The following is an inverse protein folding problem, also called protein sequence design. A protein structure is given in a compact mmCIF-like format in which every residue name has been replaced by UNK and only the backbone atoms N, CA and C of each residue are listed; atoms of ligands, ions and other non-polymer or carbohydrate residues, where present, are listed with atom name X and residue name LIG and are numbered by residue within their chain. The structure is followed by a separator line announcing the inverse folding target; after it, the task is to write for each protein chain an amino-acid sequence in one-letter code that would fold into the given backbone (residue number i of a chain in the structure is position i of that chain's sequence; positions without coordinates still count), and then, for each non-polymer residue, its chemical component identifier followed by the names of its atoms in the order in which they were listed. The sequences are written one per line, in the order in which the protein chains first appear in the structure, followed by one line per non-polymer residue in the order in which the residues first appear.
data_IF_038425725548
#
_entry.id   IF_038425725548
#
_cell.length_a   1.000
_cell.length_b   1.000
_cell.length_c   1.000
_cell.angle_alpha   90.00
_cell.angle_beta   90.00
_cell.angle_gamma   90.00
#
_symmetry.space_group_name_H-M   'P 1'
#
loop_
_entity.id
_entity.type
_entity.pdbx_description
1 polymer ?
#
# COMPACT_ATOMS: atom_id res chain seq x y z
N UNK A 1 -1.27 24.14 -2.56
CA UNK A 1 -0.30 23.69 -1.68
C UNK A 1 0.03 21.73 -1.98
N UNK A 2 1.50 22.23 -2.48
CA UNK A 2 1.91 20.59 -2.36
C UNK A 2 2.09 19.88 -1.45
N UNK A 3 1.71 18.61 -1.53
CA UNK A 3 0.83 17.61 -0.33
C UNK A 3 1.97 17.04 0.72
N UNK A 4 2.32 17.07 1.64
CA UNK A 4 3.61 16.40 2.53
C UNK A 4 3.52 14.77 1.44
N UNK A 5 5.14 14.47 1.78
CA UNK A 5 4.79 12.85 1.56
C UNK A 5 3.56 12.15 2.19
N UNK A 6 3.44 11.73 3.34
CA UNK A 6 3.02 11.78 4.07
C UNK A 6 1.56 11.64 3.11
N UNK A 7 0.99 13.28 3.47
CA UNK A 7 -0.45 13.36 3.03
C UNK A 7 -0.79 12.74 1.47
N UNK A 8 0.86 12.90 0.92
CA UNK A 8 0.13 12.21 -0.85
C UNK A 8 0.10 10.92 -0.89
N UNK A 9 0.69 10.10 0.41
CA UNK A 9 0.83 8.85 0.23
C UNK A 9 -0.33 8.49 0.30
N UNK A 10 -1.37 9.07 1.44
CA UNK A 10 -3.04 8.83 2.01
C UNK A 10 -3.77 8.97 1.02
N UNK A 11 -3.52 10.42 -0.03
CA UNK A 11 -4.26 10.99 -0.65
C UNK A 11 -4.45 9.79 -2.09
N UNK A 12 -2.95 9.12 -2.59
CA UNK A 12 -3.18 8.27 -3.14
C UNK A 12 -3.96 7.03 -3.48
N UNK A 13 -3.68 6.54 -1.72
CA UNK A 13 -4.88 5.17 -1.52
C UNK A 13 -6.44 5.72 -1.04
N UNK A 14 -6.53 6.66 -0.55
CA UNK A 14 -7.62 7.05 -0.64
C UNK A 14 -8.28 6.59 -2.41
N UNK A 15 -7.49 7.58 -3.13
CA UNK A 15 -8.81 7.03 -4.74
C UNK A 15 -8.40 5.94 -5.01
N UNK A 16 -7.57 5.16 -4.78
CA UNK A 16 -7.36 3.64 -4.57
C UNK A 16 -8.67 3.01 -3.94
N UNK A 17 -8.94 3.40 -2.50
CA UNK A 17 -10.59 2.97 -2.18
C UNK A 17 -11.76 3.02 -2.73
N UNK A 18 -11.61 4.45 -3.51
CA UNK A 18 -12.50 4.69 -4.72
C UNK A 18 -12.81 3.95 -5.55
N UNK A 19 -11.78 3.40 -6.21
CA UNK A 19 -12.16 2.50 -7.65
C UNK A 19 -12.61 1.36 -6.49
N UNK A 20 -11.98 0.92 -5.74
CA UNK A 20 -12.81 -0.58 -4.63
C UNK A 20 -14.27 -0.24 -4.63
N UNK A 21 -14.40 0.88 -4.40
CA UNK A 21 -16.23 1.18 -3.90
C UNK A 21 -16.76 0.93 -4.94
N UNK A 22 -16.44 1.80 -6.06
CA UNK A 22 -17.24 2.22 -7.40
C UNK A 22 -17.22 1.21 -8.43
N UNK A 23 -16.63 -0.38 -8.28
CA UNK A 23 -17.15 -1.70 -8.44
C UNK A 23 -17.90 -1.98 -7.77
N UNK A 24 -18.44 -1.91 -7.57
CA UNK A 24 -20.16 -1.91 -6.42
C UNK A 24 -20.62 -3.55 -6.69
N UNK A 25 -20.13 -4.59 -7.05
CA UNK A 25 -20.63 -5.93 -7.36
C UNK A 25 -19.67 -6.98 -6.56
N UNK A 26 -18.79 -6.32 -5.93
CA UNK A 26 -17.88 -7.39 -5.44
C UNK A 26 -16.87 -8.17 -6.04
N UNK A 27 -17.09 -7.57 -7.16
CA UNK A 27 -15.51 -8.43 -8.05
C UNK A 27 -14.20 -8.35 -7.94
N UNK A 28 -14.16 -6.92 -7.48
CA UNK A 28 -12.55 -6.76 -7.11
C UNK A 28 -12.06 -7.10 -5.97
N UNK A 29 -13.24 -7.13 -4.82
CA UNK A 29 -12.81 -7.69 -3.72
C UNK A 29 -12.55 -9.85 -4.12
N UNK A 30 -13.38 -10.12 -5.08
CA UNK A 30 -13.50 -11.45 -5.14
C UNK A 30 -12.04 -12.03 -5.74
N UNK A 31 -11.48 -11.10 -6.56
CA UNK A 31 -10.11 -11.28 -7.55
C UNK A 31 -9.67 -11.25 -6.39
N UNK A 32 -9.11 -9.95 -5.69
CA UNK A 32 -7.91 -10.06 -4.69
C UNK A 32 -8.41 -11.07 -3.61
N UNK A 33 -9.43 -11.58 -3.35
CA UNK A 33 -9.34 -12.57 -1.89
C UNK A 33 -8.91 -13.91 -3.19
N UNK A 34 -9.18 -14.51 -4.37
CA UNK A 34 -8.90 -15.20 -5.01
C UNK A 34 -7.27 -14.85 -5.61
N UNK A 35 -6.67 -13.97 -5.41
CA UNK A 35 -5.24 -14.38 -5.86
C UNK A 35 -4.64 -14.50 -4.59
N UNK A 36 -5.46 -13.55 -3.43
CA UNK A 36 -4.61 -13.72 -1.92
C UNK A 36 -4.26 -15.33 -1.56
N UNK A 37 -5.37 -15.78 -2.33
CA UNK A 37 -5.59 -17.14 -1.78
C UNK A 37 -4.77 -18.15 -2.83
N UNK A 38 -4.42 -17.68 -3.69
CA UNK A 38 -3.26 -18.37 -4.87
C UNK A 38 -1.65 -18.04 -4.62
N UNK A 39 -1.84 -16.92 -3.90
CA UNK A 39 -0.32 -16.11 -3.50
C UNK A 39 -0.14 -17.68 -2.12
N UNK A 40 -0.79 -17.28 -0.89
CA UNK A 40 -0.75 -18.37 -0.03
C UNK A 40 -0.77 -19.59 -0.39
N UNK A 41 -1.08 -20.26 -1.39
CA UNK A 41 -0.69 -21.95 -1.76
C UNK A 41 0.44 -22.46 -2.31
N UNK A 42 1.15 -21.08 -2.50
CA UNK A 42 1.99 -21.40 -3.50
C UNK A 42 3.46 -20.71 -3.53
N UNK A 43 4.33 -21.28 -2.96
CA UNK A 43 5.99 -20.45 -2.61
C UNK A 43 5.98 -19.63 -3.60
N UNK A 44 6.19 -20.17 -4.72
CA UNK A 44 6.72 -19.46 -5.75
C UNK A 44 6.24 -18.01 -6.12
N UNK A 45 4.59 -18.32 -6.04
CA UNK A 45 3.73 -17.48 -6.55
C UNK A 45 3.91 -16.07 -4.95
N UNK A 46 3.80 -16.57 -3.84
CA UNK A 46 4.30 -15.96 -2.85
C UNK A 46 5.79 -14.57 -3.45
N UNK A 47 6.82 -15.63 -3.67
CA UNK A 47 8.00 -15.18 -4.28
C UNK A 47 7.78 -13.89 -5.18
N UNK A 48 7.18 -14.36 -5.85
CA UNK A 48 6.55 -12.87 -7.22
C UNK A 48 5.72 -12.08 -7.11
N UNK A 49 5.01 -12.20 -5.83
CA UNK A 49 4.29 -10.92 -5.20
C UNK A 49 4.74 -10.26 -4.10
N UNK A 50 6.08 -10.78 -3.36
CA UNK A 50 6.75 -10.14 -3.26
C UNK A 50 7.66 -9.20 -4.28
N UNK A 51 8.29 -9.37 -4.97
CA UNK A 51 9.00 -8.53 -6.44
C UNK A 51 7.94 -7.42 -6.64
N UNK A 52 7.13 -7.94 -6.88
CA UNK A 52 5.82 -6.79 -7.06
C UNK A 52 5.99 -5.46 -6.50
N UNK A 53 5.81 -5.90 -4.73
CA UNK A 53 5.63 -5.20 -3.41
C UNK A 53 6.84 -4.29 -3.81
N UNK A 54 8.13 -5.20 -4.19
CA UNK A 54 9.36 -4.41 -4.02
C UNK A 54 9.12 -3.12 -5.01
N UNK A 55 8.91 -3.16 -6.17
CA UNK A 55 8.40 -2.18 -7.46
C UNK A 55 7.37 -1.19 -7.01
N UNK A 56 6.41 -1.68 -6.40
CA UNK A 56 5.56 -0.37 -5.48
C UNK A 56 6.44 0.39 -4.34
N UNK A 57 7.15 -0.44 -3.62
CA UNK A 57 7.85 0.08 -3.05
C UNK A 57 8.92 1.65 -3.30
N UNK A 58 9.07 1.02 -4.40
CA UNK A 58 10.49 2.16 -4.92
C UNK A 58 9.47 3.06 -6.32
N UNK A 59 8.24 2.85 -6.44
CA UNK A 59 7.97 3.64 -7.32
C UNK A 59 7.06 4.69 -6.06
N UNK A 60 6.68 4.54 -5.01
CA UNK A 60 6.09 5.47 -3.52
C UNK A 60 7.61 5.45 -3.36
N UNK A 61 8.35 5.06 -3.09
CA UNK A 61 10.14 6.43 -3.14
C UNK A 61 9.88 7.46 -4.14
N UNK A 62 9.70 7.23 -5.27
CA UNK A 62 10.05 8.20 -6.61
C UNK A 62 9.09 9.31 -6.47
N UNK A 63 7.57 8.85 -5.88
CA UNK A 63 6.43 10.06 -5.70
C UNK A 63 6.89 11.05 -4.52
N UNK A 64 7.69 10.18 -3.30
CA UNK A 64 7.54 10.82 -2.10
C UNK A 64 9.01 11.71 -2.54
N UNK A 65 9.71 11.39 -3.30
CA UNK A 65 11.00 12.10 -3.13
C UNK A 65 11.29 13.63 -2.82
N UNK A 66 10.83 13.96 -3.71
CA UNK A 66 10.70 15.66 -4.42
C UNK A 66 9.80 16.20 -3.00
N UNK A 67 9.08 15.39 -2.60
CA UNK A 67 8.30 16.83 -1.44
C UNK A 67 9.07 16.17 -0.09
N UNK A 68 10.32 15.60 0.07
CA UNK A 68 11.31 15.60 1.66
C UNK A 68 11.54 17.26 1.53
N UNK A 69 12.09 17.80 2.58
CA UNK A 69 13.19 18.50 2.35
C UNK A 69 14.27 18.44 2.89
N UNK A 70 14.88 19.48 2.17
CA UNK A 70 16.57 19.40 2.58
C UNK A 70 16.84 17.86 2.09
N UNK A 71 17.05 17.40 0.42
CA UNK A 71 17.49 16.29 0.18
C UNK A 71 18.47 16.19 -0.06
N UNK A 72 19.43 14.92 0.72
CA UNK A 72 20.48 14.67 0.50
C UNK A 72 20.92 13.46 -0.99
N UNK A 73 21.99 13.42 -0.87
CA UNK A 73 22.97 12.32 -1.64
C UNK A 73 22.18 10.94 -1.12
N UNK A 74 21.72 10.15 -2.04
CA UNK A 74 21.36 8.65 -1.24
C UNK A 74 20.59 8.64 -0.41
N UNK A 75 19.69 10.20 0.03
CA UNK A 75 18.73 10.18 0.99
C UNK A 75 17.93 8.69 1.00
N UNK A 76 17.93 7.84 2.64
CA UNK A 76 16.87 6.82 2.73
C UNK A 76 15.62 6.81 3.12
N UNK A 77 15.23 8.09 3.46
CA UNK A 77 13.89 8.61 3.84
C UNK A 77 12.60 7.88 3.04
N UNK A 78 12.96 8.73 1.44
CA UNK A 78 11.88 8.06 0.42
C UNK A 78 11.65 6.65 0.55
N UNK A 79 12.78 5.98 0.76
CA UNK A 79 13.02 4.29 0.23
C UNK A 79 12.01 3.86 1.88
N UNK A 80 12.53 4.20 2.60
CA UNK A 80 11.50 4.10 4.23
C UNK A 80 10.07 4.02 4.21
N UNK A 81 10.05 5.61 3.23
CA UNK A 81 8.15 5.61 3.25
C UNK A 81 7.47 4.57 2.63
N UNK A 82 8.13 4.22 1.16
CA UNK A 82 7.58 3.39 0.39
C UNK A 82 7.87 1.79 0.93
N UNK A 83 8.51 1.33 1.94
CA UNK A 83 8.70 0.09 2.33
C UNK A 83 7.72 0.66 3.84
N UNK A 84 7.26 1.30 4.17
CA UNK A 84 6.29 1.55 5.40
C UNK A 84 5.26 1.39 4.77
N UNK A 85 4.98 1.94 3.68
CA UNK A 85 3.27 2.11 2.83
C UNK A 85 3.34 0.85 2.59
N UNK A 86 3.84 -0.25 1.73
CA UNK A 86 3.82 -1.32 1.54
C UNK A 86 3.62 -2.10 2.31
N UNK A 87 4.45 -2.08 3.58
CA UNK A 87 4.39 -3.24 4.55
C UNK A 87 2.88 -2.65 5.25
N UNK A 88 2.14 -1.66 5.39
CA UNK A 88 1.20 -1.35 5.77
C UNK A 88 0.03 -1.99 4.82
N UNK A 89 0.39 -1.76 3.58
CA UNK A 89 -0.68 -2.47 3.12
C UNK A 89 -0.96 -3.82 2.93
N UNK A 90 0.18 -4.75 2.91
CA UNK A 90 0.11 -5.84 3.10
C UNK A 90 -0.15 -6.40 4.20
N UNK A 91 -0.32 -5.93 5.61
CA UNK A 91 -0.81 -6.06 6.62
C UNK A 91 -1.96 -6.20 7.01
N UNK A 92 -2.74 -4.89 6.17
CA UNK A 92 -4.12 -4.82 6.24
C UNK A 92 -4.79 -5.54 5.15
N UNK A 93 -3.86 -6.65 3.91
CA UNK A 93 -4.30 -6.71 3.32
C UNK A 93 -4.62 -8.35 4.05
N UNK A 94 -3.71 -8.99 4.48
CA UNK A 94 -3.48 -10.07 5.71
C UNK A 94 -4.64 -10.01 7.02
N UNK A 95 -5.11 -9.11 7.12
CA UNK A 95 -6.34 -8.59 8.45
C UNK A 95 -7.24 -8.99 7.50
N UNK A 96 -7.75 -8.41 6.71
CA UNK A 96 -8.63 -8.47 6.17
C UNK A 96 -9.38 -9.63 5.41
N UNK A 97 -8.23 -10.50 5.22
CA UNK A 97 -8.76 -12.03 4.78
C UNK A 97 -8.88 -13.00 6.12
N UNK A 98 -8.71 -12.57 6.59
CA UNK A 98 -8.36 -13.06 8.21
C UNK A 98 -10.01 -12.80 9.05
N UNK A 99 -10.15 -11.70 8.80
CA UNK A 99 -11.78 -10.77 9.42
C UNK A 99 -12.78 -10.32 8.78
N UNK A 100 -12.65 -10.37 7.11
CA UNK A 100 -13.51 -9.34 6.23
C UNK A 100 -13.33 -8.25 6.48
N UNK A 101 -14.71 -7.43 5.91
CA UNK A 101 -14.87 -5.89 5.79
C UNK A 101 -14.36 -5.16 5.00
N UNK A 102 -14.10 -3.97 5.32
CA UNK A 102 -14.03 -3.07 4.52
C UNK A 102 -11.99 -3.08 4.16
N UNK A 103 -11.54 -3.54 3.20
CA UNK A 103 -10.19 -3.42 2.49
C UNK A 103 -9.91 -1.86 2.68
N UNK A 104 -10.39 -0.99 2.14
CA UNK A 104 -10.03 0.45 2.03
C UNK A 104 -9.88 1.03 2.99
N UNK A 105 -11.39 0.60 3.99
CA UNK A 105 -10.83 1.36 5.69
C UNK A 105 -9.58 0.38 6.70
N UNK A 106 -9.33 -0.56 5.79
CA UNK A 106 -7.98 -0.95 6.73
C UNK A 106 -7.13 -0.73 6.40
N UNK A 107 -6.60 -0.12 5.21
CA UNK A 107 -5.73 0.17 4.49
C UNK A 107 -5.26 1.50 5.04
N UNK A 108 -6.46 2.54 4.94
CA UNK A 108 -6.30 3.67 5.29
C UNK A 108 -5.86 4.10 7.17
N UNK A 109 -6.39 3.24 7.49
CA UNK A 109 -6.18 3.20 9.26
C UNK A 109 -4.59 2.53 9.46
N UNK A 110 -4.77 1.55 8.74
CA UNK A 110 -3.09 1.24 8.80
C UNK A 110 -1.90 2.09 8.18
N UNK A 111 -1.92 2.67 7.41
CA UNK A 111 -1.13 4.24 6.19
C UNK A 111 -1.11 5.16 7.70
N UNK A 112 -2.43 5.77 8.21
CA UNK A 112 -2.58 6.54 9.43
C UNK A 112 -1.83 6.55 10.62
N UNK A 113 -1.71 4.86 10.44
CA UNK A 113 -0.75 5.11 11.67
C UNK A 113 0.37 4.93 11.90
N UNK A 114 1.31 5.15 10.09
CA UNK A 114 2.76 5.55 10.23
C UNK A 114 2.47 6.64 10.48
N UNK A 115 2.02 7.81 11.07
CA UNK A 115 2.20 8.75 11.68
C UNK A 115 3.19 8.51 13.17
N UNK A 116 4.60 8.76 12.71
CA UNK A 116 5.72 8.12 13.88
C UNK A 116 5.64 10.00 14.31
N UNK A 117 5.30 10.50 15.26
CA UNK A 117 6.10 11.23 16.43
C UNK A 117 6.96 11.92 15.41
#
# INVERSE_FOLDING_TARGET
AQLSAHAAILSAFEGLGDDFAAVGDGTVSDQVRELATLTRSSPVFSAWTLQIYLRYEAAIADLVAPRLPDPVADDPRPRLLGALAMASVRIALDDWLMHGGSLPARVRSALASMSLT
#
